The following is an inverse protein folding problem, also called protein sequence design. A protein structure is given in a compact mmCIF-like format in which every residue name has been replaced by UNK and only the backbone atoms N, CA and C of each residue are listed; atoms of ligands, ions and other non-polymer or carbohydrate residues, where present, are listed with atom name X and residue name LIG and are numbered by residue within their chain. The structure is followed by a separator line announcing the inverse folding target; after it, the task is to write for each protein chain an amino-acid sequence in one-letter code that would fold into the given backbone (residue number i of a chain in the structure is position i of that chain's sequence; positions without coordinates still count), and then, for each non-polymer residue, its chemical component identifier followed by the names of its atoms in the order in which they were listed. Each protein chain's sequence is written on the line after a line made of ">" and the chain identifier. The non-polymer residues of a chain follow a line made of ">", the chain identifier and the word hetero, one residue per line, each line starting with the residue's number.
data_IF_210991383433
#
_entry.id   IF_210991383433
#
_cell.length_a   1.000
_cell.length_b   1.000
_cell.length_c   1.000
_cell.angle_alpha   90.00
_cell.angle_beta   90.00
_cell.angle_gamma   90.00
#
_symmetry.space_group_name_H-M   'P 1'
#
loop_
_entity.id
_entity.type
_entity.pdbx_description
1 polymer ?
#
# COMPACT_ATOMS: atom_id res chain seq x y z
N UNK A 1 6.30 -28.31 9.32
CA UNK A 1 5.40 -28.25 8.24
C UNK A 1 3.99 -28.50 8.86
N UNK A 2 3.03 -28.00 8.90
CA UNK A 2 2.04 -28.38 8.77
C UNK A 2 1.17 -29.47 8.21
N UNK A 3 0.49 -30.51 8.83
CA UNK A 3 -0.19 -31.64 8.10
C UNK A 3 -1.40 -31.24 7.05
N UNK A 4 -1.16 -31.32 6.07
CA UNK A 4 -2.14 -31.05 5.26
C UNK A 4 -3.13 -32.54 4.52
N UNK A 5 -2.07 -33.73 4.33
CA UNK A 5 -2.49 -35.06 4.22
C UNK A 5 -3.90 -35.55 4.20
N UNK A 6 -4.52 -36.13 3.22
CA UNK A 6 -5.86 -36.40 3.26
C UNK A 6 -7.32 -35.41 3.76
N UNK A 7 -6.80 -33.60 3.30
CA UNK A 7 -7.85 -33.05 2.87
C UNK A 7 -8.30 -32.60 2.05
N UNK A 8 -9.03 -32.64 1.58
CA UNK A 8 -10.19 -31.84 0.07
C UNK A 8 -9.63 -30.58 0.49
N UNK A 9 -8.68 -30.05 -0.14
CA UNK A 9 -8.44 -28.81 -0.36
C UNK A 9 -8.80 -27.50 -1.45
N UNK A 10 -9.93 -26.50 -1.32
CA UNK A 10 -10.10 -25.73 -2.51
C UNK A 10 -9.43 -24.62 -2.23
N UNK A 11 -9.00 -23.77 -3.42
CA UNK A 11 -8.77 -22.41 -3.64
C UNK A 11 -9.44 -21.89 -4.54
N UNK A 12 -10.10 -20.78 -4.02
CA UNK A 12 -10.14 -19.89 -4.55
C UNK A 12 -9.51 -18.68 -5.30
N UNK A 13 -9.46 -17.80 -6.44
CA UNK A 13 -8.97 -17.34 -7.15
C UNK A 13 -7.37 -17.98 -7.84
N UNK A 14 -7.11 -17.81 -9.04
CA UNK A 14 -6.08 -17.98 -9.62
C UNK A 14 -5.40 -16.98 -10.12
N UNK A 15 -4.90 -16.32 -9.58
CA UNK A 15 -3.66 -15.01 -9.82
C UNK A 15 -1.98 -15.49 -9.07
N UNK A 16 -1.07 -14.52 -9.12
CA UNK A 16 0.02 -15.04 -8.62
C UNK A 16 -0.25 -16.20 -7.42
N UNK A 17 -1.12 -15.34 -6.15
CA UNK A 17 -1.20 -15.62 -4.95
C UNK A 17 -2.44 -16.39 -4.80
N UNK A 18 -3.01 -17.00 -5.54
CA UNK A 18 -3.52 -18.49 -5.99
C UNK A 18 -2.39 -19.86 -6.07
N UNK A 19 -2.01 -19.52 -7.30
CA UNK A 19 -0.89 -20.70 -8.19
C UNK A 19 0.45 -20.54 -6.39
N UNK A 20 1.00 -19.06 -5.89
CA UNK A 20 1.69 -19.96 -4.91
C UNK A 20 0.73 -20.84 -3.59
N UNK A 21 0.22 -20.76 -3.47
CA UNK A 21 -0.89 -21.49 -2.62
C UNK A 21 -0.92 -22.99 -3.19
N UNK A 22 -1.27 -23.08 -4.69
CA UNK A 22 -1.52 -24.35 -5.08
C UNK A 22 0.04 -25.04 -5.11
N UNK A 23 1.30 -24.09 -5.48
CA UNK A 23 2.88 -24.93 -5.50
C UNK A 23 2.92 -25.47 -3.59
N UNK A 24 2.71 -24.35 -2.82
CA UNK A 24 2.36 -24.88 -1.41
C UNK A 24 1.78 -26.44 -1.70
N UNK A 25 0.58 -26.50 -1.22
CA UNK A 25 0.16 -27.58 -1.18
C UNK A 25 1.03 -29.35 -1.85
N UNK A 26 0.96 -28.68 -3.28
CA UNK A 26 1.78 -29.92 -3.92
C UNK A 26 2.75 -29.98 -3.58
N UNK A 27 3.92 -29.30 -3.41
CA UNK A 27 5.02 -29.56 -2.25
C UNK A 27 4.71 -30.57 -1.31
N UNK A 28 3.53 -30.70 -0.67
CA UNK A 28 2.99 -31.36 0.77
C UNK A 28 2.18 -32.63 -0.44
N UNK A 29 2.49 -32.92 -1.30
CA UNK A 29 1.82 -34.34 -2.17
C UNK A 29 0.63 -34.13 -2.13
N UNK A 30 -0.17 -32.79 -1.56
CA UNK A 30 -1.70 -32.40 -1.63
C UNK A 30 -2.07 -31.98 -3.07
N UNK A 31 -3.25 -32.12 -3.30
CA UNK A 31 -3.51 -32.17 -4.53
C UNK A 31 -5.09 -31.07 -4.55
N UNK A 32 -4.83 -29.68 -4.70
CA UNK A 32 -6.37 -29.11 -4.21
C UNK A 32 -6.75 -28.95 -5.56
N UNK A 33 -8.06 -28.65 -5.51
CA UNK A 33 -9.13 -27.80 -6.23
C UNK A 33 -8.56 -26.44 -6.42
N UNK A 34 -9.14 -25.80 -7.94
CA UNK A 34 -8.74 -24.67 -7.98
C UNK A 34 -10.18 -24.31 -8.73
N UNK A 35 -10.49 -22.98 -7.98
CA UNK A 35 -12.14 -22.43 -8.38
C UNK A 35 -11.67 -20.43 -8.62
N UNK A 36 -12.09 -20.10 -10.13
CA UNK A 36 -11.69 -18.45 -10.35
C UNK A 36 -13.60 -18.14 -10.59
N UNK A 37 -13.60 -17.16 -10.40
CA UNK A 37 -14.74 -16.57 -11.16
C UNK A 37 -14.91 -15.54 -12.52
N UNK A 38 -13.63 -15.73 -12.96
CA UNK A 38 -13.66 -15.25 -14.09
C UNK A 38 -13.14 -16.22 -15.42
N UNK A 39 -13.69 -15.98 -16.37
CA UNK A 39 -13.52 -17.50 -17.31
C UNK A 39 -12.33 -17.79 -18.08
N UNK A 40 -11.45 -16.60 -17.75
CA UNK A 40 -10.33 -16.86 -18.15
C UNK A 40 -9.06 -16.02 -17.69
N UNK A 41 -8.67 -16.73 -16.19
CA UNK A 41 -7.88 -16.06 -15.21
C UNK A 41 -6.06 -16.32 -15.71
N UNK A 42 -5.77 -15.37 -15.09
CA UNK A 42 -4.00 -15.24 -15.59
C UNK A 42 -3.13 -16.45 -15.20
N UNK A 43 -3.45 -16.84 -14.25
CA UNK A 43 -2.84 -18.19 -13.62
C UNK A 43 -2.97 -19.41 -14.73
N UNK A 44 -4.31 -19.48 -15.70
CA UNK A 44 -4.54 -21.07 -15.80
C UNK A 44 -3.53 -21.41 -16.68
N UNK A 45 -2.68 -20.93 -17.59
CA UNK A 45 -1.55 -21.36 -18.46
C UNK A 45 -1.01 -21.86 -17.34
N UNK A 46 -0.32 -21.78 -16.38
CA UNK A 46 0.34 -22.00 -15.47
C UNK A 46 0.07 -23.11 -14.59
N UNK A 47 -1.52 -23.64 -14.62
CA UNK A 47 -1.61 -24.58 -13.60
C UNK A 47 -1.08 -26.04 -14.09
N UNK A 48 -0.94 -26.44 -12.82
CA UNK A 48 -0.39 -27.87 -12.68
C UNK A 48 -1.09 -28.62 -13.46
N UNK A 49 -1.09 -30.18 -14.50
CA UNK A 49 -2.03 -30.57 -15.17
C UNK A 49 -2.48 -31.78 -14.21
N UNK A 50 -2.04 -32.04 -12.97
CA UNK A 50 -2.98 -32.74 -11.92
C UNK A 50 -4.30 -32.09 -10.80
N UNK A 51 -3.75 -30.61 -10.84
CA UNK A 51 -4.59 -30.03 -10.39
C UNK A 51 -6.35 -29.58 -11.28
N UNK A 52 -7.17 -29.73 -10.97
CA UNK A 52 -8.30 -29.40 -11.31
C UNK A 52 -9.08 -28.73 -11.18
N UNK A 53 -9.67 -27.55 -11.93
CA UNK A 53 -9.64 -26.46 -12.23
C UNK A 53 -11.66 -26.22 -12.33
N UNK A 54 -12.43 -24.75 -11.95
CA UNK A 54 -13.05 -24.87 -12.56
C UNK A 54 -13.26 -22.94 -12.51
N UNK A 55 -13.93 -22.60 -13.64
CA UNK A 55 -13.54 -21.44 -14.39
C UNK A 55 -15.02 -20.62 -14.67
N UNK A 56 -15.62 -19.15 -14.28
CA UNK A 56 -16.37 -18.72 -14.61
C UNK A 56 -17.33 -18.28 -13.39
N UNK A 57 -17.67 -19.34 -12.50
CA UNK A 57 -18.31 -18.96 -11.17
C UNK A 57 -17.80 -19.83 -10.63
N UNK A 58 -18.93 -19.72 -9.24
CA UNK A 58 -17.65 -20.66 -7.64
C UNK A 58 -18.74 -22.30 -7.93
N UNK A 59 -17.84 -22.91 -7.59
CA UNK A 59 -18.54 -24.27 -7.58
C UNK A 59 -19.01 -24.61 -6.17
N UNK A 60 -20.27 -24.71 -6.18
CA UNK A 60 -20.58 -25.10 -5.12
C UNK A 60 -20.93 -26.00 -4.12
N UNK A 61 -21.02 -27.23 -5.01
CA UNK A 61 -20.62 -28.57 -4.42
C UNK A 61 -18.83 -28.86 -3.88
N UNK A 62 -17.29 -28.54 -4.73
CA UNK A 62 -16.64 -28.33 -4.38
C UNK A 62 -16.22 -27.55 -3.15
N UNK A 63 -17.10 -26.25 -3.07
CA UNK A 63 -17.01 -25.43 -1.78
C UNK A 63 -17.43 -26.25 -0.52
N UNK A 64 -18.77 -26.59 -0.90
CA UNK A 64 -19.67 -27.71 0.47
C UNK A 64 -18.75 -28.81 1.44
N UNK A 65 -18.35 -29.36 0.04
CA UNK A 65 -17.47 -30.59 0.24
C UNK A 65 -15.89 -30.86 0.65
N UNK A 66 -15.35 -29.62 1.09
CA UNK A 66 -14.09 -29.16 1.12
C UNK A 66 -13.82 -29.24 2.75
N UNK A 67 -12.78 -29.70 3.38
CA UNK A 67 -12.47 -29.48 4.69
C UNK A 67 -12.08 -27.85 4.64
N UNK A 68 -10.88 -27.29 3.77
CA UNK A 68 -10.71 -26.32 3.46
C UNK A 68 -10.48 -25.33 2.37
N UNK A 69 -10.75 -24.26 3.01
CA UNK A 69 -11.18 -23.33 1.91
C UNK A 69 -9.73 -22.16 1.75
N UNK A 70 -9.19 -21.92 0.96
CA UNK A 70 -8.24 -21.04 0.92
C UNK A 70 -8.52 -19.74 -0.33
N UNK A 71 -9.58 -18.68 0.52
CA UNK A 71 -9.85 -17.58 -0.30
C UNK A 71 -9.06 -16.57 -0.91
N UNK A 72 -8.53 -16.26 -2.12
CA UNK A 72 -7.91 -15.12 -2.22
C UNK A 72 -8.82 -13.42 -1.77
N UNK A 73 -7.71 -12.75 -1.74
CA UNK A 73 -7.77 -11.43 -1.18
C UNK A 73 -8.95 -10.71 -1.89
N UNK A 74 -9.35 -10.63 -3.37
CA UNK A 74 -10.14 -10.19 -4.20
C UNK A 74 -11.70 -11.32 -4.40
N UNK A 75 -11.78 -12.10 -3.17
CA UNK A 75 -12.87 -12.62 -2.87
C UNK A 75 -13.70 -11.89 -1.34
N UNK A 76 -15.13 -11.53 -1.62
CA UNK A 76 -15.38 -11.08 -0.20
C UNK A 76 -15.79 -12.39 0.75
N UNK A 77 -15.44 -12.51 1.83
CA UNK A 77 -16.05 -13.33 2.83
C UNK A 77 -17.67 -13.53 2.78
N UNK A 78 -17.94 -12.10 2.42
CA UNK A 78 -19.17 -11.76 2.66
C UNK A 78 -20.33 -12.79 1.53
N UNK A 79 -19.73 -13.09 0.70
CA UNK A 79 -20.59 -13.78 -0.65
C UNK A 79 -21.05 -15.05 -0.25
N UNK A 80 -22.03 -15.02 -0.40
CA UNK A 80 -23.48 -16.01 -0.10
C UNK A 80 -23.03 -17.16 0.24
N UNK A 81 -21.99 -17.77 -1.26
CA UNK A 81 -21.41 -19.05 -0.83
C UNK A 81 -20.16 -19.60 0.32
N UNK A 82 -19.72 -18.44 0.32
CA UNK A 82 -18.51 -18.46 1.58
C UNK A 82 -19.20 -18.01 2.93
N UNK A 83 -20.10 -17.34 3.02
CA UNK A 83 -21.45 -17.63 4.37
C UNK A 83 -21.54 -19.01 4.39
N UNK A 84 -22.35 -19.71 3.40
CA UNK A 84 -23.16 -21.01 3.41
C UNK A 84 -21.57 -22.12 4.00
N UNK A 85 -20.65 -21.91 3.30
CA UNK A 85 -19.47 -22.80 3.52
C UNK A 85 -19.32 -22.66 5.27
N UNK A 86 -18.99 -21.70 5.82
CA UNK A 86 -18.63 -21.33 7.32
C UNK A 86 -19.36 -21.46 7.98
N UNK A 87 -21.30 -21.55 7.76
CA UNK A 87 -21.89 -22.11 8.39
C UNK A 87 -22.23 -23.74 8.59
N UNK A 88 -21.53 -24.26 7.55
CA UNK A 88 -21.29 -25.74 7.36
C UNK A 88 -19.88 -26.04 8.86
N UNK A 89 -19.28 -25.15 9.07
CA UNK A 89 -18.23 -25.53 9.63
C UNK A 89 -16.63 -25.35 8.94
N UNK A 90 -16.39 -25.59 7.83
CA UNK A 90 -15.85 -25.69 6.84
C UNK A 90 -14.77 -24.06 7.17
N UNK A 91 -13.41 -24.47 7.66
CA UNK A 91 -12.38 -23.73 7.41
C UNK A 91 -11.96 -22.64 6.70
N UNK A 92 -12.38 -21.56 6.25
CA UNK A 92 -11.54 -20.24 5.19
C UNK A 92 -10.08 -19.48 5.89
N UNK A 93 -9.53 -19.53 4.83
CA UNK A 93 -8.04 -19.13 5.18
C UNK A 93 -7.75 -18.25 4.33
N UNK A 94 -6.30 -17.31 4.34
CA UNK A 94 -6.49 -16.76 3.33
C UNK A 94 -4.63 -17.34 3.05
N UNK A 95 -3.57 -17.04 2.14
CA UNK A 95 -1.96 -17.03 1.99
C UNK A 95 -1.52 -16.91 2.98
N UNK A 96 -1.95 -15.73 3.87
CA UNK A 96 -1.45 -15.06 4.85
C UNK A 96 -1.22 -15.92 6.08
N UNK A 97 -2.16 -17.09 6.08
CA UNK A 97 -2.31 -17.94 7.20
C UNK A 97 -1.61 -18.59 6.97
N UNK A 98 -1.77 -19.26 6.04
CA UNK A 98 -0.73 -20.69 5.79
C UNK A 98 0.32 -20.12 5.99
N UNK A 99 1.53 -19.00 5.46
CA UNK A 99 2.42 -18.27 6.09
C UNK A 99 2.50 -18.17 7.84
N UNK A 100 1.58 -17.80 8.17
CA UNK A 100 2.12 -17.56 9.32
C UNK A 100 1.66 -19.02 10.27
N UNK A 101 0.99 -20.07 9.67
CA UNK A 101 1.10 -21.36 10.37
C UNK A 101 2.46 -22.00 10.13
N UNK A 102 3.21 -22.09 9.19
CA UNK A 102 4.31 -22.33 8.82
C UNK A 102 5.51 -21.74 9.78
N UNK A 103 5.45 -20.58 9.33
CA UNK A 103 6.71 -19.46 10.04
C UNK A 103 6.75 -20.00 11.33
N UNK A 104 5.31 -20.08 12.20
CA UNK A 104 5.13 -20.41 13.79
C UNK A 104 5.99 -21.26 14.15
N UNK A 105 6.29 -22.58 13.56
CA UNK A 105 6.73 -23.40 13.82
C UNK A 105 8.27 -23.40 13.71
N UNK A 106 8.85 -22.73 12.85
CA UNK A 106 10.69 -22.20 13.08
C UNK A 106 10.18 -21.27 14.14
N UNK A 107 11.55 -21.76 14.69
CA UNK A 107 12.10 -20.96 15.54
C UNK A 107 13.13 -20.00 15.54
N UNK A 108 13.51 -18.91 16.11
CA UNK A 108 13.87 -17.46 15.69
C UNK A 108 13.72 -16.84 14.71
N UNK A 109 12.57 -17.04 14.19
CA UNK A 109 12.01 -16.22 12.69
C UNK A 109 11.24 -14.79 12.94
N UNK A 110 11.80 -13.87 13.01
CA UNK A 110 10.41 -12.54 12.77
C UNK A 110 9.84 -11.91 11.63
N UNK A 111 8.54 -11.97 12.03
CA UNK A 111 7.70 -11.30 11.43
C UNK A 111 7.47 -9.87 11.78
N UNK A 112 7.81 -8.86 10.56
CA UNK A 112 6.85 -7.62 10.36
C UNK A 112 5.74 -7.26 10.03
N UNK A 113 4.89 -6.88 10.47
CA UNK A 113 3.58 -6.41 9.50
C UNK A 113 3.19 -5.46 9.37
N UNK A 114 3.06 -5.01 8.18
CA UNK A 114 3.09 -3.25 7.63
C UNK A 114 1.68 -3.65 6.96
N UNK A 115 0.80 -2.89 7.60
CA UNK A 115 -0.69 -2.17 7.22
C UNK A 115 -0.59 -0.14 7.05
N UNK A 116 -1.83 0.03 6.56
CA UNK A 116 -2.37 1.12 6.71
C UNK A 116 -3.22 1.59 5.39
N UNK A 117 -4.22 2.70 5.22
CA UNK A 117 -4.72 3.14 3.79
C UNK A 117 -3.43 3.19 3.09
N UNK A 118 -2.40 4.48 3.62
CA UNK A 118 -1.47 4.69 2.73
C UNK A 118 0.01 4.89 3.21
N UNK A 119 1.15 4.39 2.41
CA UNK A 119 2.08 4.26 2.86
C UNK A 119 2.63 3.22 3.05
N UNK A 120 2.16 1.64 2.98
CA UNK A 120 2.52 0.51 3.24
C UNK A 120 3.60 0.38 1.94
N UNK A 121 3.47 0.22 0.95
CA UNK A 121 4.89 0.17 0.21
C UNK A 121 6.12 0.74 0.61
N UNK A 122 5.97 1.85 0.93
CA UNK A 122 6.62 2.66 0.94
C UNK A 122 7.82 2.18 1.95
N UNK A 123 6.96 2.15 2.81
CA UNK A 123 7.62 2.05 4.48
C UNK A 123 7.57 0.33 4.42
N UNK A 124 6.97 -0.60 3.83
CA UNK A 124 7.71 -2.33 3.68
C UNK A 124 9.09 -2.18 2.82
N UNK A 125 9.54 -1.35 2.12
CA UNK A 125 10.26 -1.58 1.14
C UNK A 125 11.61 -1.21 1.78
N UNK A 126 11.42 -0.15 2.68
CA UNK A 126 12.56 0.50 3.25
C UNK A 126 13.20 -0.04 4.57
N UNK A 127 12.12 -0.77 5.31
CA UNK A 127 11.83 -1.71 6.25
C UNK A 127 12.98 -3.00 5.60
N UNK A 128 12.32 -3.46 4.59
CA UNK A 128 13.49 -4.42 4.13
C UNK A 128 14.69 -4.17 3.85
N UNK A 129 15.12 -2.68 3.45
CA UNK A 129 16.02 -2.17 2.87
C UNK A 129 17.00 -1.99 4.52
N UNK A 130 16.78 -1.78 5.62
CA UNK A 130 17.15 -1.35 6.56
C UNK A 130 17.64 -2.99 7.29
N UNK A 131 16.74 -4.04 6.75
CA UNK A 131 17.75 -5.40 7.67
C UNK A 131 18.37 -5.68 6.80
N UNK A 132 18.27 -6.12 5.26
CA UNK A 132 19.07 -5.96 4.44
C UNK A 132 20.83 -5.25 4.64
N UNK A 133 20.32 -3.96 4.75
CA UNK A 133 21.55 -3.05 5.00
C UNK A 133 22.54 -3.62 6.19
N UNK A 134 21.72 -4.28 7.33
CA UNK A 134 22.08 -4.65 8.53
C UNK A 134 22.76 -6.40 8.60
N UNK A 135 23.20 -6.68 7.21
CA UNK A 135 23.42 -8.10 6.58
C UNK A 135 22.52 -9.30 7.19
N UNK A 136 21.26 -8.92 7.61
CA UNK A 136 20.24 -9.99 8.02
C UNK A 136 19.11 -10.28 6.79
N UNK A 137 19.50 -11.81 6.65
CA UNK A 137 18.63 -12.10 5.39
C UNK A 137 17.14 -12.08 6.00
N UNK A 138 16.63 -11.36 5.11
CA UNK A 138 15.32 -10.65 4.28
C UNK A 138 14.17 -11.20 3.01
N UNK A 139 13.27 -11.60 3.67
CA UNK A 139 12.31 -11.92 2.59
C UNK A 139 11.09 -10.70 2.92
N UNK A 140 11.14 -10.27 1.71
CA UNK A 140 9.53 -8.91 1.55
C UNK A 140 8.55 -9.11 0.49
N UNK A 141 7.43 -8.86 1.25
CA UNK A 141 5.88 -9.79 0.18
C UNK A 141 5.01 -9.22 0.48
N UNK A 142 3.97 -10.35 0.38
CA UNK A 142 3.01 -9.96 0.62
C UNK A 142 1.66 -9.84 0.03
N UNK A 143 1.26 -8.28 0.10
CA UNK A 143 0.54 -7.50 -0.60
C UNK A 143 1.27 -7.13 -1.72
N UNK A 144 2.47 -7.07 -2.03
CA UNK A 144 3.53 -6.75 -3.06
C UNK A 144 4.60 -7.34 -3.19
N UNK A 145 5.34 -7.51 -4.27
CA UNK A 145 5.94 -8.15 -4.76
C UNK A 145 5.62 -9.69 -4.90
N UNK A 146 6.49 -10.40 -3.95
CA UNK A 146 6.14 -12.06 -3.82
C UNK A 146 5.42 -12.50 -2.70
N UNK A 147 4.25 -13.19 -3.15
CA UNK A 147 2.92 -13.65 -2.02
C UNK A 147 3.88 -14.36 -1.08
N UNK A 148 3.29 -13.96 0.10
CA UNK A 148 3.92 -14.71 1.13
C UNK A 148 4.34 -16.01 1.49
N UNK A 149 3.55 -17.03 0.80
CA UNK A 149 4.75 -18.30 0.47
C UNK A 149 5.56 -18.96 -0.05
N UNK A 150 5.71 -17.51 -1.31
CA UNK A 150 6.80 -17.86 -1.80
C UNK A 150 8.27 -17.40 -0.77
N UNK A 151 8.32 -16.96 0.13
CA UNK A 151 9.31 -15.99 0.73
C UNK A 151 9.43 -17.20 1.62
N UNK A 152 8.47 -18.35 2.28
CA UNK A 152 9.05 -19.30 2.75
C UNK A 152 10.35 -20.11 2.20
N UNK A 153 10.20 -20.13 1.21
CA UNK A 153 11.67 -21.06 0.50
C UNK A 153 12.65 -20.27 0.27
N UNK A 154 12.84 -19.11 0.70
CA UNK A 154 14.01 -18.34 0.91
C UNK A 154 14.63 -18.56 2.12
N UNK A 155 14.13 -19.01 3.22
CA UNK A 155 14.67 -19.38 4.65
C UNK A 155 15.16 -18.29 4.97
N UNK A 156 14.35 -17.10 5.12
CA UNK A 156 14.96 -15.72 5.62
C UNK A 156 14.41 -15.63 7.24
N UNK A 157 15.60 -15.19 7.70
CA UNK A 157 15.39 -14.65 9.76
C UNK A 157 14.62 -13.64 9.61
N UNK A 158 14.37 -12.75 8.69
CA UNK A 158 13.03 -12.03 8.62
C UNK A 158 12.48 -11.70 7.67
N UNK A 159 10.69 -11.78 7.87
CA UNK A 159 10.24 -11.66 6.69
C UNK A 159 9.19 -10.37 6.88
N UNK A 160 8.86 -9.09 5.92
CA UNK A 160 8.54 -8.08 5.69
C UNK A 160 7.19 -8.30 5.20
N UNK A 161 6.23 -8.03 5.67
CA UNK A 161 5.20 -8.23 4.94
C UNK A 161 4.33 -6.88 4.91
N UNK A 162 3.76 -6.82 3.35
CA UNK A 162 2.97 -5.44 3.54
C UNK A 162 1.62 -6.27 3.78
N UNK A 163 0.77 -5.86 4.83
CA UNK A 163 -1.22 -6.35 4.10
C UNK A 163 -1.86 -5.57 4.21
N UNK A 164 -3.09 -6.07 3.29
CA UNK A 164 -4.32 -5.12 3.19
C UNK A 164 -5.56 -5.43 4.25
N UNK A 165 -6.40 -4.97 4.11
CA UNK A 165 -6.90 -5.19 4.98
C UNK A 165 -8.07 -6.69 4.74
N UNK A 166 -8.22 -7.08 3.47
CA UNK A 166 -8.50 -8.12 2.83
C UNK A 166 -7.91 -9.34 3.40
N UNK A 167 -6.44 -9.70 3.68
CA UNK A 167 -5.51 -10.45 3.61
C UNK A 167 -5.59 -10.59 5.32
N UNK A 168 -5.78 -9.68 6.00
CA UNK A 168 -5.74 -9.35 7.80
C UNK A 168 -7.38 -10.25 7.98
N UNK A 169 -8.78 -10.08 7.47
CA UNK A 169 -9.63 -10.76 7.18
C UNK A 169 -9.41 -12.03 7.78
N UNK A 170 -8.54 -12.50 6.55
CA UNK A 170 -8.66 -14.13 6.64
C UNK A 170 -7.18 -15.34 7.34
N UNK A 171 -6.59 -14.13 7.95
CA UNK A 171 -5.48 -14.41 9.25
C UNK A 171 -6.16 -14.06 10.45
N UNK A 172 -5.17 -15.09 11.04
CA UNK A 172 -5.58 -15.21 13.17
C UNK A 172 -4.20 -15.21 13.48
N UNK A 173 -3.52 -16.58 13.40
CA UNK A 173 -2.66 -16.89 13.81
C UNK A 173 -1.00 -16.08 13.63
N UNK A 174 -1.22 -14.82 13.09
CA UNK A 174 0.05 -13.87 12.94
C UNK A 174 0.30 -13.51 14.05
N UNK A 175 1.55 -13.83 14.49
CA UNK A 175 2.92 -13.27 15.59
C UNK A 175 3.65 -12.41 15.27
N UNK A 176 3.67 -11.31 14.75
CA UNK A 176 4.31 -10.40 14.41
C UNK A 176 5.56 -9.83 15.74
N UNK A 177 6.83 -9.83 15.42
CA UNK A 177 7.93 -9.25 16.30
C UNK A 177 7.41 -7.85 16.51
N UNK A 178 6.87 -6.98 15.54
CA UNK A 178 6.35 -5.36 15.46
C UNK A 178 6.07 -5.77 13.98
N UNK A 179 4.69 -5.16 14.47
CA UNK A 179 3.30 -4.60 13.96
C UNK A 179 2.68 -3.15 13.88
N UNK A 180 2.62 -2.94 12.65
CA UNK A 180 1.98 -1.29 12.41
C UNK A 180 0.55 -1.24 11.60
N UNK A 181 0.37 -0.08 11.88
CA UNK A 181 -0.86 0.67 10.73
C UNK A 181 -0.62 2.34 10.99
N UNK A 182 -0.14 2.36 9.53
CA UNK A 182 0.62 3.70 9.47
C UNK A 182 -0.69 4.88 9.59
N UNK A 183 -1.76 4.30 9.18
CA UNK A 183 -2.91 5.62 9.05
C UNK A 183 -4.16 4.80 8.39
N UNK A 184 -5.21 5.21 8.73
CA UNK A 184 -7.04 4.93 8.30
C UNK A 184 -7.32 5.84 7.75
N UNK A 185 -7.71 5.85 6.44
CA UNK A 185 -8.87 6.96 5.77
C UNK A 185 -9.56 5.81 4.80
N UNK A 186 -10.96 6.41 4.23
CA UNK A 186 -11.56 5.79 3.26
C UNK A 186 -11.31 4.97 2.44
N UNK A 187 -11.17 3.74 2.12
CA UNK A 187 -11.08 3.07 1.24
C UNK A 187 -11.30 1.72 0.88
N UNK A 188 -12.17 1.57 -0.14
CA UNK A 188 -12.45 -0.21 -0.35
C UNK A 188 -13.92 0.23 0.30
N UNK A 189 -14.47 1.09 0.40
CA UNK A 189 -15.60 1.35 0.88
C UNK A 189 -16.93 0.75 0.46
N UNK A 190 -16.85 0.07 -0.60
CA UNK A 190 -17.24 -1.20 -1.46
C UNK A 190 -17.24 -2.32 -1.02
N UNK A 191 -16.36 -2.29 -0.48
CA UNK A 191 -16.06 -3.83 0.07
C UNK A 191 -16.86 -3.69 1.61
N UNK A 192 -16.55 -2.45 2.51
CA UNK A 192 -17.29 -2.03 3.54
C UNK A 192 -18.25 -1.58 3.92
N UNK A 193 -19.47 -2.39 3.84
CA UNK A 193 -20.65 -1.25 3.95
C UNK A 193 -21.19 -1.03 5.34
N UNK A 194 -20.52 -1.14 6.21
CA UNK A 194 -20.27 -0.41 7.45
C UNK A 194 -19.34 0.52 7.54
N UNK A 195 -18.48 0.94 6.57
CA UNK A 195 -17.82 2.28 6.64
C UNK A 195 -16.81 1.61 7.35
N UNK A 196 -15.78 3.33 7.57
CA UNK A 196 -14.54 3.26 8.09
C UNK A 196 -14.63 2.75 9.38
N UNK A 197 -15.44 2.30 9.99
CA UNK A 197 -15.26 1.34 11.58
C UNK A 197 -14.99 -0.28 10.92
N UNK A 198 -15.62 -1.14 10.22
CA UNK A 198 -15.47 -2.26 9.65
C UNK A 198 -13.73 -2.02 8.85
N UNK A 199 -13.25 -1.39 7.90
CA UNK A 199 -12.16 -1.27 7.37
C UNK A 199 -10.93 -1.15 8.76
N UNK A 200 -11.43 -0.35 9.82
CA UNK A 200 -10.35 -0.02 10.77
C UNK A 200 -10.61 -2.04 11.74
N UNK A 201 -11.43 -2.38 12.12
CA UNK A 201 -11.35 -3.20 12.61
C UNK A 201 -10.85 -4.51 11.81
N UNK A 202 -10.94 -4.63 10.17
CA UNK A 202 -9.88 -5.25 9.52
C UNK A 202 -8.66 -5.31 9.52
N UNK A 203 -8.01 -3.98 9.64
CA UNK A 203 -6.65 -3.57 9.89
C UNK A 203 -6.49 -4.15 11.41
N UNK A 204 -6.82 -4.00 12.43
CA UNK A 204 -6.73 -4.06 13.67
C UNK A 204 -6.36 -5.38 14.35
N UNK A 205 -6.96 -6.17 13.28
CA UNK A 205 -6.36 -7.56 13.40
C UNK A 205 -5.01 -8.16 13.42
N UNK A 206 -4.24 -7.15 12.95
CA UNK A 206 -2.63 -7.22 12.55
C UNK A 206 -1.83 -7.00 13.87
N UNK A 207 -2.62 -6.13 15.36
CA UNK A 207 -2.38 -6.20 16.37
C UNK A 207 -2.05 -7.81 17.35
N UNK A 208 -3.29 -8.16 16.74
CA UNK A 208 -3.45 -9.64 17.59
C UNK A 208 -2.64 -10.24 18.17
N UNK A 209 -1.68 -10.56 18.17
CA UNK A 209 -0.48 -11.33 18.72
C UNK A 209 0.73 -10.80 18.70
N UNK A 210 0.66 -9.52 18.13
CA UNK A 210 1.82 -8.75 18.07
C UNK A 210 3.10 -7.99 19.50
N UNK A 211 4.16 -8.78 19.05
CA UNK A 211 4.90 -8.35 20.81
C UNK A 211 5.21 -6.65 20.58
N UNK A 212 4.99 -5.84 19.77
CA UNK A 212 5.27 -4.38 19.63
C UNK A 212 4.54 -4.06 18.44
N UNK A 213 3.32 -3.09 19.11
CA UNK A 213 2.50 -2.15 18.26
C UNK A 213 3.24 -0.68 17.58
N UNK A 214 3.75 -0.61 16.54
CA UNK A 214 4.03 0.83 16.44
C UNK A 214 3.08 1.74 15.62
N UNK A 215 2.33 2.50 16.23
CA UNK A 215 1.08 3.40 16.21
C UNK A 215 1.49 4.87 15.61
N UNK A 216 0.42 5.47 14.90
CA UNK A 216 0.66 6.95 13.98
C UNK A 216 -0.01 7.43 15.39
N UNK A 217 0.58 8.69 16.23
CA UNK A 217 0.31 9.21 17.35
C UNK A 217 -0.89 10.11 16.94
N UNK A 218 -0.83 10.63 15.32
CA UNK A 218 -1.54 11.12 15.16
C UNK A 218 -2.73 11.16 14.67
N UNK A 219 -3.00 9.92 14.56
CA UNK A 219 -4.01 8.90 13.94
C UNK A 219 -4.79 7.73 15.15
N UNK A 220 -5.88 8.62 15.64
CA UNK A 220 -6.09 7.65 16.74
C UNK A 220 -6.69 6.22 16.48
N UNK A 221 -7.27 6.04 15.28
CA UNK A 221 -7.72 4.09 14.17
C UNK A 221 -6.41 3.51 14.54
N UNK A 222 -5.50 4.39 14.40
CA UNK A 222 -4.38 3.48 14.27
C UNK A 222 -3.68 2.66 15.92
N UNK A 223 -4.21 3.05 17.27
CA UNK A 223 -4.33 2.57 18.24
C UNK A 223 -4.74 0.97 17.99
N UNK A 224 -3.63 0.13 19.00
CA UNK A 224 -4.90 -0.99 18.81
C UNK A 224 -5.94 -1.13 20.47
N UNK A 225 -7.22 -1.79 19.93
CA UNK A 225 -8.10 -2.16 20.82
C UNK A 225 -8.30 -3.36 21.56
N UNK A 226 -8.23 -2.88 22.93
CA UNK A 226 -8.22 -4.10 23.91
C UNK A 226 -7.43 -4.04 24.57
N UNK A 227 -6.56 -5.27 24.30
CA UNK A 227 -5.39 -5.71 25.54
C UNK A 227 -4.41 -4.51 25.66
N UNK A 228 -3.87 -4.27 26.92
CA UNK A 228 -2.42 -3.72 26.98
C UNK A 228 -1.63 -4.36 25.88
N UNK A 229 -1.04 -3.76 25.33
CA UNK A 229 0.01 -3.80 24.06
C UNK A 229 1.09 -2.58 24.43
N UNK A 230 2.28 -3.42 23.95
CA UNK A 230 3.75 -2.89 24.15
C UNK A 230 3.50 -1.76 22.94
N UNK A 231 3.10 -0.25 22.85
CA UNK A 231 2.89 0.60 21.70
C UNK A 231 4.16 1.55 21.51
N UNK A 232 4.93 1.56 20.49
CA UNK A 232 6.27 2.49 20.45
C UNK A 232 4.69 3.78 19.27
N UNK A 233 4.72 5.09 19.57
CA UNK A 233 4.30 6.11 18.81
C UNK A 233 5.46 6.56 17.49
N UNK A 234 4.80 6.88 16.73
CA UNK A 234 5.46 7.80 15.70
C UNK A 234 4.59 8.81 15.19
N UNK A 235 4.70 9.98 14.67
CA UNK A 235 3.78 10.94 14.67
C UNK A 235 4.62 12.61 13.93
N UNK A 236 4.03 13.50 13.96
CA UNK A 236 4.50 14.61 12.99
C UNK A 236 5.24 15.36 13.70
N UNK A 237 4.68 16.05 15.24
CA UNK A 237 5.28 16.61 16.29
C UNK A 237 5.05 16.16 17.57
N UNK A 238 4.63 14.97 17.66
CA UNK A 238 4.81 14.17 18.75
C UNK A 238 5.13 13.25 18.73
N UNK A 239 4.96 12.05 19.53
CA UNK A 239 5.44 10.60 19.53
C UNK A 239 6.43 10.48 19.96
N UNK A 240 7.14 9.38 20.22
CA UNK A 240 8.46 8.57 20.61
C UNK A 240 9.19 8.87 19.46
N UNK A 241 8.75 8.90 18.43
CA UNK A 241 9.53 9.08 17.05
C UNK A 241 8.72 10.55 16.54
N UNK A 242 8.98 11.67 16.15
CA UNK A 242 8.66 12.83 15.12
C UNK A 242 9.69 13.27 14.63
N UNK A 243 8.89 14.98 14.16
CA UNK A 243 10.09 15.51 13.71
C UNK A 243 10.34 16.78 14.33
N UNK A 244 11.16 17.35 14.75
CA UNK A 244 11.32 18.75 14.93
C UNK A 244 10.36 20.01 14.78
N UNK A 245 10.03 21.13 15.19
CA UNK A 245 8.90 21.95 15.06
C UNK A 245 9.43 22.78 14.18
N UNK A 246 10.24 22.68 13.71
CA UNK A 246 10.74 23.15 12.15
C UNK A 246 10.97 22.15 10.78
N UNK A 247 10.58 20.97 11.24
CA UNK A 247 10.69 19.55 10.22
C UNK A 247 11.85 19.71 9.46
N UNK A 248 13.31 20.21 10.19
CA UNK A 248 14.73 20.25 9.77
C UNK A 248 15.22 18.40 10.24
N UNK A 249 14.61 18.03 11.19
CA UNK A 249 15.33 16.74 11.86
C UNK A 249 14.28 15.36 12.06
N UNK A 250 14.77 14.65 12.25
CA UNK A 250 14.00 13.36 12.94
C UNK A 250 14.31 13.28 14.39
N UNK A 251 13.68 13.09 15.45
CA UNK A 251 13.71 12.77 16.39
C UNK A 251 13.52 11.58 16.97
N UNK A 252 14.51 10.99 17.65
CA UNK A 252 13.92 9.63 18.27
C UNK A 252 14.18 9.40 19.70
N UNK A 253 13.39 9.33 20.36
CA UNK A 253 13.37 9.19 22.10
C UNK A 253 14.01 10.36 22.74
N UNK A 254 13.88 11.55 22.10
CA UNK A 254 13.72 12.88 22.37
C UNK A 254 15.32 13.09 22.05
N UNK A 255 15.69 12.95 20.97
CA UNK A 255 17.25 12.91 20.45
C UNK A 255 17.03 12.96 19.11
N UNK A 256 17.76 14.34 18.63
CA UNK A 256 17.81 14.63 17.18
C UNK A 256 18.91 13.68 16.36
N UNK A 257 18.31 12.60 15.52
CA UNK A 257 19.12 11.69 14.87
C UNK A 257 19.34 11.31 13.22
N UNK A 258 18.78 12.37 12.45
CA UNK A 258 18.96 12.50 10.90
C UNK A 258 18.00 14.05 10.51
N UNK A 259 19.12 14.73 10.10
CA UNK A 259 18.77 16.05 9.09
C UNK A 259 17.48 15.32 8.12
N UNK A 260 16.21 16.25 7.95
CA UNK A 260 15.77 16.03 6.43
C UNK A 260 16.29 16.69 5.45
N UNK A 261 17.38 17.46 5.60
CA UNK A 261 18.07 18.00 4.65
C UNK A 261 19.07 16.94 3.64
N UNK A 262 19.45 16.02 4.99
CA UNK A 262 20.11 14.92 4.25
C UNK A 262 19.38 13.31 3.41
N UNK A 263 18.13 13.86 3.65
CA UNK A 263 17.34 12.44 2.92
C UNK A 263 17.19 12.69 1.48
N UNK A 264 16.91 12.05 0.64
CA UNK A 264 16.25 11.74 -0.51
C UNK A 264 14.91 11.87 -0.91
N UNK A 265 13.94 11.26 0.22
CA UNK A 265 12.71 11.77 0.39
C UNK A 265 12.25 12.82 0.78
N UNK A 266 11.52 13.33 0.30
CA UNK A 266 10.69 14.86 0.37
C UNK A 266 9.22 14.42 0.78
N UNK A 267 8.82 15.69 1.77
CA UNK A 267 8.05 15.39 2.00
C UNK A 267 7.05 15.21 3.32
N UNK A 268 6.20 15.88 4.11
CA UNK A 268 6.04 15.24 5.52
C UNK A 268 5.76 13.84 5.71
N UNK A 269 4.58 13.46 4.53
CA UNK A 269 4.43 11.90 4.54
C UNK A 269 5.24 11.17 4.52
N UNK A 270 6.15 11.37 3.66
CA UNK A 270 7.69 10.53 3.50
C UNK A 270 8.49 10.59 4.53
N UNK A 271 8.85 12.06 5.25
CA UNK A 271 9.09 12.09 7.32
C UNK A 271 8.78 10.74 7.67
N UNK A 272 6.73 11.16 7.66
CA UNK A 272 6.32 9.98 8.67
C UNK A 272 6.17 8.72 8.13
N UNK A 273 6.59 7.87 7.64
CA UNK A 273 6.99 7.15 6.37
C UNK A 273 8.20 6.61 7.27
N UNK A 274 9.69 8.08 7.08
CA UNK A 274 10.97 7.03 7.69
C UNK A 274 10.92 6.72 8.93
N UNK A 275 9.91 8.00 9.64
CA UNK A 275 9.41 7.75 11.46
C UNK A 275 9.05 6.38 11.79
N UNK A 276 8.02 5.87 11.00
CA UNK A 276 7.83 4.41 11.29
C UNK A 276 8.64 3.30 11.16
N UNK A 277 9.65 3.53 9.86
CA UNK A 277 10.72 2.79 9.47
C UNK A 277 11.72 2.40 10.93
N UNK A 278 12.30 3.82 10.94
CA UNK A 278 12.81 3.81 11.97
C UNK A 278 12.66 2.90 13.91
N UNK A 279 11.27 3.20 13.81
CA UNK A 279 10.66 2.73 14.86
C UNK A 279 10.49 1.37 14.78
N UNK A 280 10.30 0.79 13.92
CA UNK A 280 10.29 -0.57 13.46
C UNK A 280 11.97 -1.00 13.41
N UNK A 281 12.60 -0.67 12.84
CA UNK A 281 14.06 -1.28 13.09
C UNK A 281 14.74 -1.15 14.30
N UNK A 282 14.47 -0.01 15.15
CA UNK A 282 14.80 0.01 16.94
C UNK A 282 13.96 -1.26 17.42
N UNK A 283 13.30 -1.60 17.28
CA UNK A 283 12.39 -2.46 18.21
C UNK A 283 12.87 -3.70 17.55
N UNK A 284 13.51 -4.05 16.47
CA UNK A 284 14.04 -5.05 15.85
C UNK A 284 15.46 -5.39 16.37
N UNK A 285 15.99 -4.41 17.26
CA UNK A 285 17.53 -4.52 17.35
C UNK A 285 18.32 -4.32 16.62
N UNK A 286 17.70 -3.04 15.22
CA UNK A 286 18.59 -3.24 14.08
C UNK A 286 19.99 -1.57 14.50
N UNK A 287 21.23 -1.88 14.31
CA UNK A 287 22.23 -0.86 14.21
C UNK A 287 21.59 0.49 13.80
N UNK A 288 21.40 1.31 14.48
CA UNK A 288 21.11 2.82 14.31
C UNK A 288 21.95 3.45 12.80
N UNK A 289 22.94 2.73 13.20
CA UNK A 289 23.72 3.98 12.16
C UNK A 289 23.59 3.22 10.59
N UNK A 290 23.25 2.02 10.66
CA UNK A 290 22.62 1.07 9.31
C UNK A 290 21.55 1.67 9.03
N UNK A 291 20.65 2.17 9.98
CA UNK A 291 19.00 2.31 9.45
C UNK A 291 19.34 3.97 9.13
N UNK A 292 19.77 4.73 9.70
CA UNK A 292 20.04 5.90 9.53
C UNK A 292 20.92 6.34 8.03
N UNK A 293 21.65 5.65 7.75
CA UNK A 293 22.68 5.76 6.43
C UNK A 293 21.62 5.13 5.12
N UNK A 294 20.64 3.92 5.70
CA UNK A 294 19.92 3.58 4.75
C UNK A 294 18.91 4.29 4.10
N UNK A 295 18.12 5.19 5.92
CA UNK A 295 16.70 5.76 5.14
C UNK A 295 17.25 7.43 4.46
N UNK A 296 18.31 8.08 4.49
CA UNK A 296 18.71 8.83 4.20
C UNK A 296 19.24 8.59 2.45
N UNK A 297 19.72 7.60 1.95
CA UNK A 297 20.00 7.27 0.66
C UNK A 297 18.97 6.58 0.06
N UNK A 298 17.71 6.25 0.54
CA UNK A 298 16.37 5.83 0.03
C UNK A 298 15.72 6.80 -0.96
N UNK A 299 15.37 6.77 -1.67
CA UNK A 299 14.85 7.76 -3.30
C UNK A 299 13.39 7.80 -2.83
N UNK A 300 13.10 6.82 -1.99
CA UNK A 300 11.48 6.42 -2.48
C UNK A 300 11.40 5.68 -3.67
N UNK A 301 9.81 5.68 -4.13
CA UNK A 301 9.31 4.67 -4.79
C UNK A 301 8.74 5.31 -6.23
N UNK A 302 8.72 4.62 -6.92
CA UNK A 302 8.05 4.89 -8.47
C UNK A 302 6.73 5.81 -8.09
N UNK A 303 6.47 6.57 -8.66
CA UNK A 303 4.91 6.88 -8.84
C UNK A 303 4.67 7.20 -7.69
N UNK A 304 5.48 7.23 -6.56
CA UNK A 304 5.07 7.82 -5.13
C UNK A 304 5.96 9.26 -4.97
N UNK A 305 5.02 10.03 -5.14
CA UNK A 305 5.65 11.72 -4.63
C UNK A 305 6.71 11.57 -5.14
N UNK A 306 7.29 11.38 -6.52
CA UNK A 306 8.84 11.00 -6.89
C UNK A 306 8.67 12.62 -7.60
N UNK A 307 9.97 12.98 -7.44
CA UNK A 307 10.69 13.98 -7.98
C UNK A 307 11.55 13.65 -9.40
N UNK A 308 10.25 13.62 -10.36
CA UNK A 308 10.86 13.08 -11.78
C UNK A 308 11.96 14.02 -12.86
N UNK A 309 11.42 15.23 -12.83
CA UNK A 309 12.27 16.11 -13.69
C UNK A 309 12.33 17.77 -12.55
N UNK A 310 13.47 17.90 -12.61
CA UNK A 310 13.39 19.73 -12.19
C UNK A 310 14.94 20.10 -12.69
N UNK A 311 14.30 21.26 -13.57
CA UNK A 311 15.03 22.07 -14.10
C UNK A 311 14.30 23.83 -14.45
N UNK A 312 14.94 24.38 -14.31
CA UNK A 312 14.99 26.20 -14.26
C UNK A 312 14.25 26.66 -13.31
N UNK A 313 14.70 25.85 -11.95
CA UNK A 313 13.71 25.95 -10.71
C UNK A 313 12.38 25.44 -10.67
N UNK A 314 11.92 24.57 -11.75
CA UNK A 314 10.61 23.86 -11.68
C UNK A 314 10.53 22.69 -11.46
N UNK A 315 9.70 21.88 -10.41
CA UNK A 315 9.63 20.61 -10.10
C UNK A 315 8.39 20.10 -10.94
N UNK A 316 8.86 18.84 -10.91
CA UNK A 316 7.64 17.74 -11.64
C UNK A 316 7.97 16.83 -10.65
N UNK A 317 6.65 16.41 -10.11
CA UNK A 317 6.37 15.46 -8.86
C UNK A 317 5.52 14.55 -9.49
N UNK A 318 5.65 13.48 -9.77
CA UNK A 318 4.79 12.17 -10.06
C UNK A 318 4.64 11.02 -8.72
N UNK A 319 2.91 11.47 -8.35
CA UNK A 319 2.35 10.88 -7.50
C UNK A 319 1.07 9.98 -7.94
N UNK A 320 1.27 9.38 -9.34
CA UNK A 320 0.30 8.65 -10.37
C UNK A 320 -0.30 7.63 -9.31
N UNK A 321 0.54 6.89 -7.83
CA UNK A 321 0.13 6.18 -7.25
C UNK A 321 -0.94 6.58 -5.96
N UNK A 322 -1.38 7.89 -6.36
CA UNK A 322 -2.47 8.47 -5.37
C UNK A 322 -3.78 7.96 -6.17
N UNK A 323 -4.22 7.12 -5.90
CA UNK A 323 -5.42 6.53 -6.49
C UNK A 323 -6.76 6.89 -5.74
N UNK A 324 -6.48 7.46 -4.56
CA UNK A 324 -7.92 7.46 -3.55
C UNK A 324 -7.70 9.29 -3.20
N UNK A 325 -8.54 9.83 -2.59
CA UNK A 325 -8.67 11.15 -1.89
C UNK A 325 -7.88 11.32 -0.97
N UNK A 326 -7.51 10.31 0.34
CA UNK A 326 -6.73 10.62 1.53
C UNK A 326 -4.78 10.52 0.27
N UNK A 327 -4.86 10.26 -0.45
CA UNK A 327 -3.28 9.92 -0.93
C UNK A 327 -3.25 11.84 -1.26
N UNK A 328 -4.03 11.85 -2.40
CA UNK A 328 -3.75 13.54 -2.87
C UNK A 328 -3.83 14.87 -1.94
N UNK A 329 -4.78 14.30 -0.70
CA UNK A 329 -4.91 15.31 0.55
C UNK A 329 -3.58 15.29 1.35
N UNK A 330 -2.37 14.26 1.36
CA UNK A 330 -1.63 13.90 2.22
C UNK A 330 -0.46 15.10 1.17
N UNK A 331 -0.65 14.55 -0.22
CA UNK A 331 0.50 14.95 -1.30
C UNK A 331 0.37 16.63 -1.08
N UNK A 332 -0.99 17.12 -1.24
CA UNK A 332 -1.28 18.66 -1.11
C UNK A 332 -0.42 18.99 0.38
N UNK A 333 -0.65 18.39 1.21
CA UNK A 333 -0.09 18.78 3.12
C UNK A 333 0.95 19.02 2.57
N UNK A 334 2.04 18.12 1.31
CA UNK A 334 3.26 17.75 1.71
C UNK A 334 4.31 18.40 0.60
N UNK A 335 3.38 19.12 -0.19
CA UNK A 335 4.12 19.85 -1.47
C UNK A 335 4.18 21.24 -0.74
N UNK A 336 6.04 21.27 -0.78
CA UNK A 336 6.27 23.11 -1.08
C UNK A 336 6.39 23.89 -2.51
N UNK A 337 5.84 24.60 -2.37
CA UNK A 337 5.57 25.39 -3.97
C UNK A 337 6.16 26.89 -3.38
N UNK A 338 6.75 27.83 -3.59
CA UNK A 338 7.31 28.97 -3.52
C UNK A 338 5.87 29.75 -4.50
N UNK A 339 6.29 29.08 -6.09
CA UNK A 339 5.59 29.71 -7.36
C UNK A 339 3.81 29.27 -6.94
N UNK A 340 3.47 29.03 -7.53
CA UNK A 340 2.55 28.43 -8.70
C UNK A 340 2.18 26.60 -8.03
N UNK A 341 1.15 26.09 -7.71
CA UNK A 341 0.84 25.16 -8.03
C UNK A 341 0.15 24.66 -9.04
N UNK A 342 0.42 23.78 -10.12
CA UNK A 342 -0.38 22.57 -10.96
C UNK A 342 -0.78 21.48 -10.82
N UNK A 343 -1.75 21.47 -9.99
CA UNK A 343 -2.60 20.39 -9.76
C UNK A 343 -3.04 19.36 -10.95
N UNK A 344 -2.64 18.15 -11.10
CA UNK A 344 -3.19 17.31 -12.46
C UNK A 344 -4.30 16.33 -11.44
N UNK A 345 -5.68 16.61 -11.49
CA UNK A 345 -6.68 15.70 -10.64
C UNK A 345 -7.21 14.67 -12.07
N UNK A 346 -7.35 13.37 -11.49
CA UNK A 346 -8.20 12.88 -12.64
C UNK A 346 -8.12 11.32 -12.92
N UNK A 347 -9.07 10.99 -13.55
CA UNK A 347 -9.86 9.21 -13.53
C UNK A 347 -10.74 8.64 -13.25
N UNK A 348 -10.82 7.64 -12.80
CA UNK A 348 -12.16 6.84 -12.33
C UNK A 348 -12.22 6.74 -10.84
N UNK A 349 -12.91 8.12 -10.47
CA UNK A 349 -13.10 7.92 -8.72
C UNK A 349 -13.61 7.33 -8.11
N UNK A 350 -14.32 6.18 -8.73
CA UNK A 350 -15.57 4.90 -8.21
C UNK A 350 -16.15 5.56 -7.00
N UNK A 351 -16.81 6.54 -7.66
CA UNK A 351 -17.96 6.89 -6.04
C UNK A 351 -17.22 7.49 -4.80
N UNK A 352 -16.11 8.32 -5.26
CA UNK A 352 -15.23 8.89 -4.23
C UNK A 352 -16.05 9.92 -4.11
N UNK A 353 -15.98 10.45 -2.44
CA UNK A 353 -16.45 11.95 -1.89
C UNK A 353 -14.82 12.62 -1.56
N UNK A 354 -14.90 13.50 -3.14
CA UNK A 354 -13.85 14.51 -3.30
C UNK A 354 -13.87 15.91 -2.22
N UNK A 355 -14.65 15.96 -1.18
CA UNK A 355 -14.98 17.49 -0.74
C UNK A 355 -13.79 17.75 0.17
N UNK A 356 -13.10 16.65 1.03
CA UNK A 356 -11.84 16.53 1.62
C UNK A 356 -10.88 17.32 1.40
N UNK A 357 -10.78 17.49 -0.34
CA UNK A 357 -9.48 18.18 -1.04
C UNK A 357 -10.15 20.20 -0.83
N UNK A 358 -11.03 20.00 -0.80
CA UNK A 358 -11.66 21.30 -0.46
C UNK A 358 -10.89 22.58 -0.31
N UNK A 359 -10.65 22.26 0.84
CA UNK A 359 -9.73 23.10 2.06
C UNK A 359 -8.06 23.90 1.61
N UNK A 360 -7.36 22.87 0.90
CA UNK A 360 -6.46 22.32 0.25
C UNK A 360 -6.66 23.42 -0.93
N UNK A 361 -7.29 23.34 -1.99
CA UNK A 361 -7.10 23.90 -3.25
C UNK A 361 -7.42 25.47 -2.53
N UNK A 362 -8.34 25.94 -1.84
CA UNK A 362 -8.67 27.44 -1.50
C UNK A 362 -7.67 28.55 -0.89
N UNK A 363 -6.88 27.10 0.00
CA UNK A 363 -5.97 28.21 0.83
C UNK A 363 -4.35 28.38 0.13
N UNK A 364 -4.05 28.09 -1.28
CA UNK A 364 -2.88 28.08 -1.88
C UNK A 364 -2.74 29.08 -3.65
N UNK A 365 -1.53 29.46 -4.15
CA UNK A 365 -1.55 29.84 -5.26
C UNK A 365 -1.60 28.73 -6.15
N UNK A 366 -2.71 28.12 -6.60
CA UNK A 366 -2.94 26.68 -7.00
C UNK A 366 -3.86 27.19 -8.66
N UNK A 367 -3.44 26.29 -9.59
CA UNK A 367 -4.52 25.73 -10.53
C UNK A 367 -4.57 24.43 -11.07
N UNK A 368 -5.75 24.11 -11.09
CA UNK A 368 -5.95 22.88 -11.18
C UNK A 368 -6.28 22.33 -12.78
N UNK A 369 -5.91 21.01 -13.06
CA UNK A 369 -6.43 21.07 -14.44
C UNK A 369 -6.92 19.31 -14.34
N UNK A 370 -8.32 18.96 -14.62
CA UNK A 370 -8.94 17.88 -14.48
C UNK A 370 -8.96 16.88 -15.90
N UNK A 371 -9.13 15.86 -15.81
CA UNK A 371 -9.22 15.03 -16.60
C UNK A 371 -9.88 13.35 -16.59
N UNK A 372 -10.35 12.78 -17.42
CA UNK A 372 -10.34 11.23 -17.56
C UNK A 372 -12.10 11.63 -17.29
N UNK A 373 -12.34 10.35 -16.67
CA UNK A 373 -13.81 10.15 -16.77
C UNK A 373 -14.58 10.75 -15.40
N UNK A 374 -14.32 11.41 -14.69
CA UNK A 374 -14.90 12.17 -13.54
C UNK A 374 -14.44 13.61 -13.50
N UNK A 375 -13.50 13.91 -14.37
CA UNK A 375 -12.81 15.44 -14.43
C UNK A 375 -13.80 16.66 -13.56
N UNK A 376 -15.37 16.36 -14.19
CA UNK A 376 -16.44 17.43 -14.18
C UNK A 376 -17.07 17.42 -12.96
N UNK A 377 -16.78 16.36 -12.00
CA UNK A 377 -17.12 16.15 -10.42
C UNK A 377 -15.98 17.17 -10.00
N UNK A 378 -14.55 16.61 -10.31
CA UNK A 378 -13.33 17.63 -9.97
C UNK A 378 -13.49 18.80 -9.85
N UNK A 379 -13.81 19.29 -11.48
CA UNK A 379 -13.80 20.59 -11.45
C UNK A 379 -14.57 21.32 -10.90
N UNK A 380 -15.88 20.81 -10.45
CA UNK A 380 -16.70 21.42 -9.58
C UNK A 380 -16.80 21.67 -8.03
N UNK A 381 -15.25 21.19 -7.72
CA UNK A 381 -14.55 21.72 -5.88
C UNK A 381 -14.31 22.93 -6.43
N UNK A 382 -13.44 23.58 -7.39
CA UNK A 382 -12.94 24.88 -7.53
C UNK A 382 -13.27 25.68 -8.72
N UNK A 383 -14.10 25.87 -9.32
CA UNK A 383 -13.95 25.84 -11.30
C UNK A 383 -13.77 26.96 -11.48
N UNK A 384 -13.61 28.33 -10.60
CA UNK A 384 -12.97 29.01 -11.21
C UNK A 384 -11.58 29.37 -11.16
N UNK A 385 -10.79 27.99 -10.94
CA UNK A 385 -9.34 27.57 -10.71
C UNK A 385 -8.99 26.05 -11.88
N UNK A 386 -10.38 26.05 -12.14
CA UNK A 386 -9.83 24.91 -12.89
C UNK A 386 -10.10 25.04 -14.21
N UNK A 387 -9.31 23.77 -15.26
CA UNK A 387 -9.12 23.79 -16.25
C UNK A 387 -9.52 22.56 -16.62
N UNK A 388 -10.90 22.25 -17.55
CA UNK A 388 -11.39 20.53 -18.33
C UNK A 388 -10.68 20.26 -19.18
N UNK A 389 -9.98 19.14 -19.35
CA UNK A 389 -9.05 18.51 -20.73
C UNK A 389 -9.55 16.91 -20.94
N UNK A 390 -9.75 16.48 -21.98
CA UNK A 390 -10.31 15.26 -22.07
C UNK A 390 -8.80 14.27 -21.88
N UNK A 391 -7.65 15.02 -21.63
CA UNK A 391 -6.80 13.92 -21.61
C UNK A 391 -5.68 14.65 -20.56
N UNK A 392 -4.58 13.63 -19.96
CA UNK A 392 -3.54 14.14 -19.10
C UNK A 392 -2.53 14.79 -20.31
N UNK A 393 -2.47 14.31 -21.06
CA UNK A 393 -1.55 15.00 -22.22
C UNK A 393 -1.80 15.85 -22.80
N UNK A 394 -3.07 16.77 -22.70
CA UNK A 394 -3.73 17.98 -23.16
C UNK A 394 -3.83 19.08 -21.99
N UNK A 395 -4.16 18.50 -20.90
CA UNK A 395 -3.97 19.01 -19.37
C UNK A 395 -2.34 19.33 -18.99
N UNK A 396 -1.21 18.53 -19.52
CA UNK A 396 0.31 18.89 -19.73
C UNK A 396 0.59 20.23 -20.38
N UNK A 397 0.02 19.56 -21.76
CA UNK A 397 0.02 20.90 -23.04
C UNK A 397 -0.22 22.31 -22.90
N UNK A 398 -1.22 22.44 -21.83
CA UNK A 398 -1.65 23.72 -21.12
C UNK A 398 -0.96 24.33 -20.35
N UNK A 399 -0.59 23.49 -19.39
CA UNK A 399 0.36 23.71 -18.23
C UNK A 399 1.68 24.09 -19.17
N UNK A 400 2.43 23.15 -19.45
CA UNK A 400 3.79 23.93 -20.50
C UNK A 400 3.73 25.49 -20.72
N UNK A 401 2.58 25.34 -21.27
CA UNK A 401 2.19 27.27 -21.66
C UNK A 401 2.40 28.53 -20.81
N UNK A 402 2.19 28.25 -19.14
CA UNK A 402 2.07 29.24 -18.24
C UNK A 402 2.84 28.71 -16.67
N UNK A 403 3.85 27.46 -16.72
CA UNK A 403 4.82 27.33 -16.07
C UNK A 403 5.92 28.09 -16.42
N UNK A 404 6.43 28.71 -14.75
CA UNK A 404 7.61 30.29 -14.30
C UNK A 404 8.58 29.28 -13.54
N UNK A 405 9.56 29.91 -13.59
CA UNK A 405 10.95 29.33 -12.19
C UNK A 405 9.69 29.33 -11.20
N UNK A 406 10.17 28.68 -9.82
CA UNK A 406 9.78 28.23 -8.62
C UNK A 406 8.68 27.72 -8.84
N UNK A 407 7.59 27.37 -9.76
CA UNK A 407 6.44 26.59 -9.89
C UNK A 407 6.81 24.99 -9.51
N UNK A 408 5.53 24.24 -9.42
CA UNK A 408 5.77 23.05 -9.27
C UNK A 408 4.45 22.89 -10.08
N UNK A 409 4.68 21.31 -10.86
CA UNK A 409 3.54 20.47 -11.40
C UNK A 409 3.73 19.24 -10.83
N UNK A 410 2.44 19.12 -10.32
CA UNK A 410 1.89 17.77 -9.29
C UNK A 410 0.94 16.82 -10.01
N UNK A 411 1.39 16.00 -10.45
CA UNK A 411 0.13 14.45 -10.53
C UNK A 411 0.10 13.58 -9.30
N UNK A 412 -1.39 14.48 -8.94
CA UNK A 412 -1.35 13.68 -7.64
C UNK A 412 -3.30 13.04 -7.69
N UNK A 413 -3.66 12.04 -8.91
CA UNK A 413 -4.50 12.28 -9.69
C UNK A 413 -5.84 12.46 -8.40
N UNK A 414 -6.32 11.46 -7.45
CA UNK A 414 -7.07 11.43 -6.71
C UNK A 414 -8.06 10.09 -7.71
N UNK A 415 -7.74 9.40 -8.22
CA UNK A 415 -8.61 8.60 -8.88
C UNK A 415 -7.94 7.67 -9.21
N UNK A 416 -8.41 6.10 -9.58
CA UNK A 416 -8.13 5.20 -10.19
C UNK A 416 -7.83 5.51 -12.14
N UNK A 417 -6.35 4.89 -12.31
CA UNK A 417 -6.04 5.61 -14.12
C UNK A 417 -6.85 4.43 -15.09
N UNK A 418 -8.03 3.56 -15.03
CA UNK A 418 -8.20 2.18 -15.63
C UNK A 418 -9.01 2.70 -16.91
N UNK A 419 -9.52 4.23 -16.19
CA UNK A 419 -10.17 4.44 -17.70
C UNK A 419 -9.57 5.29 -19.06
N UNK A 420 -8.22 5.71 -18.34
CA UNK A 420 -7.68 5.80 -19.88
C UNK A 420 -6.16 5.03 -19.97
N UNK A 421 -5.60 4.32 -18.89
CA UNK A 421 -4.48 3.22 -18.68
C UNK A 421 -4.55 2.37 -18.03
N UNK A 422 -3.74 1.65 -18.48
CA UNK A 422 -3.81 0.04 -18.15
C UNK A 422 -3.77 -0.10 -16.55
N UNK A 423 -3.08 1.00 -16.08
CA UNK A 423 -2.63 1.00 -14.61
C UNK A 423 -1.74 2.38 -14.47
N UNK A 424 -1.70 2.82 -13.04
CA UNK A 424 -1.32 3.87 -12.72
C UNK A 424 0.29 4.13 -13.14
N UNK A 425 0.86 3.06 -13.57
CA UNK A 425 2.64 3.04 -13.68
C UNK A 425 2.40 3.65 -15.50
N UNK A 426 1.71 3.13 -16.26
CA UNK A 426 1.64 3.68 -17.32
C UNK A 426 1.29 5.16 -16.97
N UNK A 427 0.70 5.63 -16.49
CA UNK A 427 0.15 7.31 -16.49
C UNK A 427 1.03 8.25 -15.71
N UNK A 428 1.90 7.40 -14.82
CA UNK A 428 2.84 7.95 -14.37
C UNK A 428 4.33 7.97 -15.35
N UNK A 429 4.50 7.19 -15.73
CA UNK A 429 5.60 6.80 -16.85
C UNK A 429 5.29 8.13 -18.04
N UNK A 430 4.07 8.07 -18.47
CA UNK A 430 3.52 9.27 -19.53
C UNK A 430 3.79 10.67 -18.89
N UNK A 431 3.26 11.37 -17.47
CA UNK A 431 3.67 12.02 -16.87
C UNK A 431 5.56 12.42 -16.96
N UNK A 432 5.64 11.23 -16.18
CA UNK A 432 7.65 11.60 -16.02
C UNK A 432 8.03 11.76 -17.69
N UNK A 433 7.58 11.34 -18.54
CA UNK A 433 8.01 11.39 -20.24
C UNK A 433 7.59 13.11 -20.81
N UNK A 434 6.94 13.54 -20.45
CA UNK A 434 5.96 14.69 -20.70
C UNK A 434 6.41 16.00 -20.06
N UNK A 435 7.14 15.55 -18.57
CA UNK A 435 7.60 16.12 -17.98
C UNK A 435 8.77 16.76 -18.47
N UNK A 436 9.52 15.60 -18.79
CA UNK A 436 10.90 15.93 -19.65
C UNK A 436 10.86 16.92 -20.47
N UNK A 437 9.92 16.47 -21.83
CA UNK A 437 9.77 16.92 -22.61
C UNK A 437 9.32 18.48 -22.44
N UNK A 438 8.52 19.23 -22.02
CA UNK A 438 7.96 20.65 -21.41
C UNK A 438 8.67 21.28 -20.72
N UNK A 439 9.79 20.80 -19.54
CA UNK A 439 10.70 20.82 -18.96
C UNK A 439 11.98 21.72 -20.06
N UNK A 440 12.57 21.06 -20.24
CA UNK A 440 13.70 20.92 -21.17
C UNK A 440 13.07 22.37 -22.64
N UNK A 441 11.95 22.81 -22.64
CA UNK A 441 11.75 23.59 -23.87
C UNK A 441 11.84 25.30 -22.89
N UNK A 442 11.82 25.44 -21.98
CA UNK A 442 11.79 26.97 -21.42
C UNK A 442 13.16 27.72 -21.36
N UNK A 443 13.67 27.18 -22.41
CA UNK A 443 15.41 27.96 -22.97
C UNK A 443 15.02 28.25 -24.48
N UNK A 444 13.92 28.53 -25.08
CA UNK A 444 13.75 29.11 -26.14
C UNK A 444 13.24 30.34 -26.50
#
# INVERSE_FOLDING_TARGET
>A
MVDYQGKKVVIIGLGITGLSCVDYFLAQNVIPKVIDTRTSPSGLEQLDERVRYHVGNLNTDWLFEADLIIASPGIALSTPELQKAAELGIEIIGDVELFCREVNQQKNKKVIAITGANGKTTVTTLVGDIVKAADIKVGVGGNIGEPALSLLQQNCDVYVLELSSFQLETTSSLQASVATILNISEDHMDRYPLGLMQYTEAKQRIYHNAKCCVINYDDKLTKPSGKQHHCVSFGLNSGDYHLDEKYEHLIAKNQPVLSTKSMKLIGCHNYLNALAALAIADNLQIPRDSSLQTISNFQGLPHRFELVFDCNNVKWINDSKATNVGSTEAALKSVICNGKLFLLLGGDGKSADFTPLIPYLKSRNIEIFCFGRDRDLLANLAPEITTVTLTMSEAMQCIAKKIVANDVVLLSPACASLDQFKNYIERGNLFAQLAKQYGSRSDE
#
